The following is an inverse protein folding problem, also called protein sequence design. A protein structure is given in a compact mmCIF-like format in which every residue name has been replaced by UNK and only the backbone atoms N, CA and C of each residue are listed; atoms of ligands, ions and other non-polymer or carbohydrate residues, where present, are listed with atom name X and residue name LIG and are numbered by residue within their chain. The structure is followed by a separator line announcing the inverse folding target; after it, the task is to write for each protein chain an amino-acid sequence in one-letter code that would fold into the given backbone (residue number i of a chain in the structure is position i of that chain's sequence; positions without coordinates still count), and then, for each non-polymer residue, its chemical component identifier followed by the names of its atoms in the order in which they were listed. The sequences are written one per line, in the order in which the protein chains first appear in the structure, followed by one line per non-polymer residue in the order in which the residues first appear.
data_IF_761187029004
#
_entry.id   IF_761187029004
#
_cell.length_a   1.000
_cell.length_b   1.000
_cell.length_c   1.000
_cell.angle_alpha   90.00
_cell.angle_beta   90.00
_cell.angle_gamma   90.00
#
_symmetry.space_group_name_H-M   'P 1'
#
loop_
_entity.id
_entity.type
_entity.pdbx_description
1 polymer ?
#
# COMPACT_ATOMS: atom_id res chain seq x y z
N UNK A 1 16.01 13.70 14.12
CA UNK A 1 17.59 13.48 13.03
C UNK A 1 16.57 13.35 11.96
N UNK A 2 17.02 13.94 10.76
CA UNK A 2 16.31 14.32 9.63
C UNK A 2 16.45 12.57 8.66
N UNK A 3 15.57 11.85 8.80
CA UNK A 3 15.42 10.55 8.29
C UNK A 3 16.68 10.68 6.81
N UNK A 4 17.62 9.43 7.16
CA UNK A 4 18.24 8.83 5.69
C UNK A 4 17.17 8.69 4.38
N UNK A 5 16.25 8.16 5.05
CA UNK A 5 15.13 7.91 3.88
C UNK A 5 15.14 9.23 2.99
N UNK A 6 14.70 9.95 3.51
CA UNK A 6 14.03 11.46 3.16
C UNK A 6 15.37 12.10 2.64
N UNK A 7 16.44 12.31 3.10
CA UNK A 7 17.68 12.32 2.49
C UNK A 7 17.72 11.79 0.80
N UNK A 8 17.78 10.37 0.96
CA UNK A 8 17.53 10.09 -0.19
C UNK A 8 16.85 9.92 -1.78
N UNK A 9 15.55 9.98 -0.94
CA UNK A 9 14.61 10.47 -1.90
C UNK A 9 14.84 12.68 -2.39
N UNK A 10 15.06 13.12 -1.58
CA UNK A 10 15.66 14.74 -2.21
C UNK A 10 16.82 14.40 -3.42
N UNK A 11 17.89 13.72 -2.81
CA UNK A 11 18.86 13.43 -3.64
C UNK A 11 18.30 12.49 -5.36
N UNK A 12 17.64 11.87 -5.42
CA UNK A 12 17.33 11.17 -6.65
C UNK A 12 16.10 12.66 -7.30
N UNK A 13 15.44 13.28 -6.46
CA UNK A 13 14.87 14.44 -6.88
C UNK A 13 14.85 15.26 -7.38
N UNK A 14 16.91 16.16 -7.44
CA UNK A 14 17.64 16.91 -7.33
C UNK A 14 18.27 16.27 -8.92
N UNK A 15 18.86 15.12 -8.38
CA UNK A 15 19.72 14.27 -9.67
C UNK A 15 18.93 14.13 -10.73
N UNK A 16 17.51 13.53 -10.70
CA UNK A 16 17.18 13.79 -11.79
C UNK A 16 15.93 14.53 -12.36
N UNK A 17 15.63 15.59 -11.73
CA UNK A 17 14.41 16.61 -12.07
C UNK A 17 13.20 16.20 -11.86
N UNK A 18 12.94 15.30 -10.78
CA UNK A 18 11.61 15.10 -10.52
C UNK A 18 11.25 16.10 -9.18
N UNK A 19 10.06 15.83 -9.42
CA UNK A 19 9.18 16.22 -8.29
C UNK A 19 9.33 15.04 -7.04
N UNK A 20 9.20 15.50 -5.78
CA UNK A 20 9.21 14.58 -4.64
C UNK A 20 8.24 13.81 -4.63
N UNK A 21 6.75 13.94 -4.70
CA UNK A 21 5.87 13.38 -4.32
C UNK A 21 5.68 12.11 -5.59
N UNK A 22 5.90 12.31 -6.50
CA UNK A 22 6.35 11.41 -7.86
C UNK A 22 7.01 10.58 -7.50
N UNK A 23 8.18 10.45 -7.02
CA UNK A 23 9.11 9.77 -6.52
C UNK A 23 8.47 8.64 -5.21
N UNK A 24 8.07 9.90 -4.09
CA UNK A 24 7.42 8.89 -2.93
C UNK A 24 6.68 7.75 -3.15
N UNK A 25 5.25 8.38 -4.47
CA UNK A 25 4.41 7.54 -4.96
C UNK A 25 4.84 5.94 -5.16
N UNK A 26 5.90 6.62 -6.27
CA UNK A 26 6.72 5.20 -6.76
C UNK A 26 7.57 4.00 -5.70
N UNK A 27 7.79 4.91 -4.59
CA UNK A 27 8.52 4.20 -3.22
C UNK A 27 7.05 3.34 -2.58
N UNK A 28 6.19 3.86 -2.31
CA UNK A 28 4.80 3.40 -1.65
C UNK A 28 4.35 2.39 -2.86
N UNK A 29 4.59 2.59 -4.09
CA UNK A 29 4.11 1.48 -5.03
C UNK A 29 4.52 0.56 -5.12
N UNK A 30 5.85 0.08 -4.87
CA UNK A 30 6.82 -0.83 -4.72
C UNK A 30 6.75 -1.14 -3.39
N UNK A 31 6.83 -0.71 -2.17
CA UNK A 31 6.52 -1.58 -1.62
C UNK A 31 5.04 -2.08 -1.21
N UNK A 32 4.12 -1.45 -1.50
CA UNK A 32 2.85 -2.37 -1.89
C UNK A 32 2.91 -3.89 -2.92
N UNK A 33 3.43 -3.84 -3.84
CA UNK A 33 4.08 -4.92 -4.76
C UNK A 33 4.95 -5.56 -3.86
N UNK A 34 6.01 -5.40 -3.41
CA UNK A 34 7.06 -5.91 -2.54
C UNK A 34 5.89 -6.96 -1.16
N UNK A 35 5.12 -6.37 -0.65
CA UNK A 35 4.20 -7.28 0.32
C UNK A 35 3.30 -7.82 -0.22
N UNK A 36 2.57 -7.55 -1.25
CA UNK A 36 1.82 -8.21 -2.58
C UNK A 36 2.70 -9.56 -2.92
N UNK A 37 4.09 -9.54 -2.89
CA UNK A 37 4.84 -10.95 -3.09
C UNK A 37 4.90 -11.36 -2.59
N UNK A 38 4.91 -11.31 -1.20
CA UNK A 38 5.04 -11.86 0.25
C UNK A 38 3.65 -12.77 0.90
N UNK A 39 3.23 -11.84 0.82
CA UNK A 39 2.03 -12.57 1.98
C UNK A 39 0.52 -11.80 1.26
N UNK A 40 0.60 -11.23 0.15
CA UNK A 40 -0.70 -10.60 -0.84
C UNK A 40 -1.33 -11.80 -1.48
N UNK A 41 -2.30 -11.69 -2.21
CA UNK A 41 -2.94 -12.21 -3.34
C UNK A 41 -3.33 -11.47 -4.03
N UNK A 42 -3.56 -12.07 -5.55
CA UNK A 42 -3.19 -10.95 -6.57
C UNK A 42 -4.47 -10.13 -6.57
N UNK A 43 -5.78 -10.14 -5.85
CA UNK A 43 -6.73 -9.23 -6.07
C UNK A 43 -6.62 -8.61 -4.70
N UNK A 44 -5.89 -8.22 -4.21
CA UNK A 44 -5.54 -7.46 -3.45
C UNK A 44 -4.95 -6.01 -3.76
N UNK A 45 -5.72 -4.92 -3.02
CA UNK A 45 -5.26 -3.54 -3.79
C UNK A 45 -4.35 -2.91 -2.56
N UNK A 46 -3.26 -3.69 -2.30
CA UNK A 46 -2.38 -3.06 -0.92
C UNK A 46 -1.94 -1.59 -1.43
N UNK A 47 -2.44 -0.98 -0.76
CA UNK A 47 -1.64 0.33 -0.53
C UNK A 47 -0.95 0.64 0.66
N UNK A 48 -0.04 1.54 0.56
CA UNK A 48 1.21 1.79 1.69
C UNK A 48 1.34 3.56 1.62
N UNK A 49 1.12 3.81 3.10
CA UNK A 49 1.46 5.22 3.08
C UNK A 49 2.58 5.19 4.11
N UNK A 50 4.05 5.69 3.49
CA UNK A 50 5.08 5.79 4.12
C UNK A 50 5.32 7.16 4.91
N UNK A 51 5.74 7.63 5.47
CA UNK A 51 6.34 9.14 6.03
C UNK A 51 7.55 9.03 5.88
N UNK A 52 8.29 9.83 5.05
CA UNK A 52 9.23 9.73 5.22
C UNK A 52 10.70 10.77 6.56
N UNK A 53 9.45 11.27 7.05
CA UNK A 53 10.27 12.06 8.13
C UNK A 53 10.37 11.67 9.36
N UNK A 54 9.24 10.84 9.66
CA UNK A 54 9.49 9.65 10.76
C UNK A 54 9.32 8.59 10.84
N UNK A 55 9.41 7.97 9.48
CA UNK A 55 9.55 6.85 9.66
C UNK A 55 8.61 5.92 9.85
N UNK A 56 7.58 6.33 9.90
CA UNK A 56 6.09 5.83 10.04
C UNK A 56 5.65 4.94 8.91
N UNK A 57 4.90 3.74 8.78
CA UNK A 57 4.25 2.94 7.95
C UNK A 57 3.41 2.69 7.88
N UNK A 58 2.08 2.34 7.05
CA UNK A 58 0.50 2.30 7.06
C UNK A 58 0.55 1.22 6.15
N UNK A 59 -0.29 0.10 6.23
CA UNK A 59 -0.33 -0.81 4.60
C UNK A 59 -1.77 -1.52 5.15
N UNK A 60 -2.50 -0.80 4.10
CA UNK A 60 -3.73 -1.90 4.19
C UNK A 60 -4.36 -2.31 2.85
N UNK A 61 -5.45 -2.73 2.48
CA UNK A 61 -6.29 -3.75 1.65
C UNK A 61 -7.60 -2.71 1.44
N UNK A 62 -7.32 -2.10 -0.07
CA UNK A 62 -8.23 -0.96 -0.05
C UNK A 62 -8.98 -1.74 -1.03
N UNK A 63 -10.47 -1.60 -0.67
CA UNK A 63 -11.83 -1.65 -1.28
C UNK A 63 -12.32 -1.24 -1.82
N UNK A 64 -13.34 -0.87 -3.25
CA UNK A 64 -14.55 -0.56 -3.66
C UNK A 64 -15.48 -0.58 -3.41
N UNK A 65 -16.58 0.14 -2.92
CA UNK A 65 -18.16 -0.38 -2.31
C UNK A 65 -18.68 0.05 -3.81
N UNK A 66 -19.33 -1.09 -3.94
CA UNK A 66 -20.76 -1.58 -5.00
C UNK A 66 -21.65 -1.48 -4.39
N UNK A 67 -23.13 -0.50 -5.20
CA UNK A 67 -24.59 -0.86 -4.45
C UNK A 67 -24.89 -2.00 -5.64
N UNK A 68 -24.69 -2.44 -6.45
CA UNK A 68 -25.49 -3.27 -7.32
C UNK A 68 -24.69 -5.25 -7.11
N UNK A 69 -24.15 -5.18 -5.86
CA UNK A 69 -23.44 -6.49 -5.79
C UNK A 69 -24.13 -7.36 -5.43
N UNK A 70 -23.81 -9.25 -5.92
CA UNK A 70 -24.73 -10.13 -6.15
C UNK A 70 -24.72 -10.24 -4.42
N UNK A 71 -25.72 -10.83 -3.84
CA UNK A 71 -26.36 -11.22 -2.50
C UNK A 71 -24.93 -12.11 -1.99
N UNK A 72 -25.08 -13.51 -2.93
CA UNK A 72 -23.87 -14.81 -2.76
C UNK A 72 -22.49 -14.34 -2.97
N UNK A 73 -22.38 -13.70 -3.76
CA UNK A 73 -20.86 -12.96 -3.72
C UNK A 73 -20.64 -12.10 -2.74
N UNK A 74 -21.43 -11.23 -2.18
CA UNK A 74 -21.21 -10.66 -0.92
C UNK A 74 -21.04 -11.22 -0.03
N UNK A 75 -21.70 -12.18 0.22
CA UNK A 75 -21.42 -13.51 1.79
C UNK A 75 -20.55 -13.66 1.47
N UNK A 76 -19.88 -14.59 0.02
CA UNK A 76 -18.56 -14.67 0.42
C UNK A 76 -17.57 -14.01 0.46
N UNK A 77 -17.49 -13.05 -0.33
CA UNK A 77 -15.74 -11.89 0.29
C UNK A 77 -16.11 -11.42 1.84
N UNK A 78 -17.00 -11.41 2.67
CA UNK A 78 -17.38 -11.48 3.68
C UNK A 78 -16.98 -12.56 4.52
N UNK A 79 -16.94 -13.90 4.11
CA UNK A 79 -16.75 -15.12 4.85
C UNK A 79 -15.18 -15.17 4.69
N UNK A 80 -15.11 -15.27 3.67
CA UNK A 80 -13.59 -15.14 3.46
C UNK A 80 -12.49 -13.98 4.12
N UNK A 81 -12.86 -12.95 4.29
CA UNK A 81 -12.69 -11.49 5.30
C UNK A 81 -12.30 -11.99 6.60
N UNK A 82 -13.24 -12.21 7.20
CA UNK A 82 -13.73 -13.20 8.35
C UNK A 82 -12.46 -14.09 8.85
N UNK A 83 -12.00 -15.51 8.30
CA UNK A 83 -11.75 -15.86 8.02
C UNK A 83 -9.64 -15.37 8.36
N UNK A 84 -9.63 -14.59 7.56
CA UNK A 84 -8.38 -14.10 7.42
C UNK A 84 -7.81 -13.29 8.27
N UNK A 85 -9.12 -12.77 8.98
CA UNK A 85 -8.86 -11.89 10.50
C UNK A 85 -8.56 -12.55 11.69
N UNK A 86 -9.02 -14.02 11.52
CA UNK A 86 -9.01 -14.79 12.48
C UNK A 86 -7.62 -15.67 12.42
N UNK A 87 -7.32 -15.60 11.04
CA UNK A 87 -5.86 -16.23 10.98
C UNK A 87 -4.56 -15.77 11.28
N UNK A 88 -4.55 -13.83 10.92
CA UNK A 88 -3.69 -12.92 11.28
C UNK A 88 -3.56 -12.37 12.62
#
# INVERSE_FOLDING_TARGET
MSSEIAKSLQFICDEKGLEYNVVLEALQAALGAAYRKDFGNKQQNIQVVFDPETGDMKVWDEKEVVEDMDEEELLKDQEELAKRREEA
#
